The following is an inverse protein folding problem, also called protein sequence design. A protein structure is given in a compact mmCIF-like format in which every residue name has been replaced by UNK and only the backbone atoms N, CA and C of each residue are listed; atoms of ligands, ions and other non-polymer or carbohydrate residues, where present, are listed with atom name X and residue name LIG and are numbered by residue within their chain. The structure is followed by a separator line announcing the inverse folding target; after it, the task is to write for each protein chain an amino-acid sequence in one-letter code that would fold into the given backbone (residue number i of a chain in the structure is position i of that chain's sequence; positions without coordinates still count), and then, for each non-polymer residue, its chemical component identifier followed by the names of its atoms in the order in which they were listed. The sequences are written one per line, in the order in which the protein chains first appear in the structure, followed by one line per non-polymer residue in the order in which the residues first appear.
data_IF_349525161447
#
_entry.id   IF_349525161447
#
_cell.length_a   1.000
_cell.length_b   1.000
_cell.length_c   1.000
_cell.angle_alpha   90.00
_cell.angle_beta   90.00
_cell.angle_gamma   90.00
#
_symmetry.space_group_name_H-M   'P 1'
#
loop_
_entity.id
_entity.type
_entity.pdbx_description
1 polymer ?
#
# COMPACT_ATOMS: atom_id res chain seq x y z
N UNK A 1 13.08 9.52 -10.29
CA UNK A 1 13.77 8.70 -9.43
C UNK A 1 14.12 7.63 -10.65
N UNK A 2 15.54 7.38 -10.34
CA UNK A 2 16.04 6.58 -11.59
C UNK A 2 15.86 5.40 -10.79
N UNK A 3 15.27 4.26 -11.73
CA UNK A 3 14.83 2.75 -11.71
C UNK A 3 16.26 2.25 -10.91
N UNK A 4 17.46 2.47 -10.97
CA UNK A 4 18.46 1.81 -10.88
C UNK A 4 18.64 2.28 -9.09
N UNK A 5 18.03 3.23 -8.51
CA UNK A 5 17.79 3.15 -7.32
C UNK A 5 16.78 2.83 -6.56
N UNK A 6 16.35 1.53 -7.03
CA UNK A 6 15.21 0.71 -6.39
C UNK A 6 16.13 -0.46 -6.34
N UNK A 7 15.73 -1.16 -5.23
CA UNK A 7 16.30 -2.92 -4.84
C UNK A 7 15.30 -3.70 -5.13
N UNK A 8 15.74 -4.69 -5.57
CA UNK A 8 14.53 -5.86 -5.85
C UNK A 8 14.86 -6.56 -4.80
N UNK A 9 13.92 -8.24 -4.86
CA UNK A 9 13.73 -8.80 -3.92
C UNK A 9 14.99 -9.46 -3.04
N UNK A 10 15.98 -9.55 -4.15
CA UNK A 10 17.32 -10.36 -3.49
C UNK A 10 18.68 -9.75 -3.32
N UNK A 11 18.16 -8.04 -3.01
CA UNK A 11 18.40 -6.92 -2.43
C UNK A 11 19.81 -6.46 -3.44
N UNK A 12 19.34 -6.79 -4.98
CA UNK A 12 20.25 -6.31 -6.31
C UNK A 12 19.46 -5.00 -6.72
N UNK A 13 20.02 -3.98 -7.28
CA UNK A 13 19.56 -2.73 -8.33
C UNK A 13 18.80 -3.72 -9.35
N UNK A 14 17.57 -3.07 -9.63
CA UNK A 14 16.83 -3.64 -10.94
C UNK A 14 17.90 -3.58 -12.23
N UNK A 15 18.17 -4.47 -13.02
CA UNK A 15 18.86 -4.29 -14.33
C UNK A 15 18.14 -3.55 -15.29
N UNK A 16 18.80 -2.65 -16.03
CA UNK A 16 18.26 -1.93 -17.28
C UNK A 16 17.88 -3.06 -18.41
N UNK A 17 18.22 -3.97 -18.59
CA UNK A 17 18.60 -5.03 -19.86
C UNK A 17 16.98 -5.68 -19.14
N UNK A 18 16.92 -6.00 -18.22
CA UNK A 18 15.54 -6.26 -17.52
C UNK A 18 14.01 -5.88 -17.76
N UNK A 19 14.43 -4.29 -17.41
CA UNK A 19 13.24 -3.34 -17.07
C UNK A 19 12.93 -3.28 -18.88
N UNK A 20 13.93 -2.68 -19.78
CA UNK A 20 13.75 -2.52 -21.21
C UNK A 20 12.46 -4.12 -22.09
N UNK A 21 13.13 -4.97 -21.58
CA UNK A 21 12.73 -6.42 -22.01
C UNK A 21 10.75 -6.50 -21.28
N UNK A 22 10.71 -6.31 -20.24
CA UNK A 22 9.36 -5.76 -19.63
C UNK A 22 8.31 -4.94 -20.49
N UNK A 23 9.19 -3.58 -20.86
CA UNK A 23 8.53 -2.54 -21.53
C UNK A 23 8.39 -2.85 -22.53
N UNK A 24 9.22 -3.56 -23.54
CA UNK A 24 8.92 -4.20 -25.00
C UNK A 24 7.79 -5.36 -25.16
N UNK A 25 7.77 -6.08 -23.93
CA UNK A 25 6.62 -7.15 -23.96
C UNK A 25 5.29 -6.36 -23.49
N UNK A 26 5.67 -5.77 -23.05
CA UNK A 26 3.72 -4.76 -22.32
C UNK A 26 3.59 -3.86 -24.22
N UNK A 27 4.52 -3.53 -24.62
CA UNK A 27 4.49 -2.92 -25.93
C UNK A 27 3.52 -3.60 -26.75
N UNK A 28 3.76 -4.89 -26.83
CA UNK A 28 3.30 -5.72 -28.07
C UNK A 28 1.49 -6.67 -27.36
N UNK A 29 1.30 -6.21 -25.90
CA UNK A 29 0.22 -6.61 -25.58
C UNK A 29 -1.20 -5.62 -26.17
N UNK A 30 -2.19 -6.57 -26.64
CA UNK A 30 -3.67 -5.97 -26.39
C UNK A 30 -4.20 -5.70 -25.53
N UNK A 31 -5.48 -4.49 -25.60
CA UNK A 31 -5.72 -4.18 -24.25
C UNK A 31 -6.36 -5.22 -23.32
N UNK A 32 -6.84 -6.42 -23.83
CA UNK A 32 -7.68 -7.73 -23.08
C UNK A 32 -6.38 -8.16 -22.23
N UNK A 33 -4.61 -7.99 -23.23
CA UNK A 33 -3.58 -9.15 -22.79
C UNK A 33 -3.42 -8.03 -21.48
N UNK A 34 -3.03 -6.55 -21.20
CA UNK A 34 -2.87 -5.76 -20.63
C UNK A 34 -3.66 -5.82 -19.02
N UNK A 35 -4.85 -6.09 -19.39
CA UNK A 35 -6.22 -6.27 -18.17
C UNK A 35 -5.55 -7.44 -17.52
N UNK A 36 -5.33 -8.52 -18.23
CA UNK A 36 -4.85 -10.32 -17.63
C UNK A 36 -3.79 -10.00 -16.86
N UNK A 37 -2.58 -9.22 -17.59
CA UNK A 37 -1.29 -8.64 -16.94
C UNK A 37 -1.57 -8.13 -15.95
N UNK A 38 -2.10 -7.03 -15.69
CA UNK A 38 -2.46 -6.00 -14.90
C UNK A 38 -2.88 -6.77 -13.90
N UNK A 39 -3.85 -7.92 -13.67
CA UNK A 39 -4.73 -8.72 -12.69
C UNK A 39 -4.19 -9.40 -12.01
N UNK A 40 -3.24 -9.83 -12.91
CA UNK A 40 -1.95 -11.34 -12.46
C UNK A 40 -1.13 -10.48 -11.56
N UNK A 41 -0.71 -9.37 -12.10
CA UNK A 41 0.42 -8.60 -11.18
C UNK A 41 -0.50 -8.47 -10.02
N UNK A 42 -1.52 -7.85 -9.23
CA UNK A 42 -2.10 -7.48 -8.48
C UNK A 42 -2.20 -8.42 -7.29
N UNK A 43 -2.92 -9.53 -8.34
CA UNK A 43 -2.66 -10.66 -7.16
C UNK A 43 -1.64 -11.57 -6.68
N UNK A 44 -0.50 -11.02 -7.59
CA UNK A 44 0.99 -12.18 -7.35
C UNK A 44 1.47 -10.85 -5.92
N UNK A 45 1.05 -9.59 -6.22
CA UNK A 45 1.22 -8.71 -5.31
C UNK A 45 0.74 -9.01 -3.94
N UNK A 46 -0.64 -9.52 -3.70
CA UNK A 46 -1.32 -9.23 -2.60
C UNK A 46 -0.73 -10.78 -1.84
N UNK A 47 -0.38 -11.60 -2.42
CA UNK A 47 -0.24 -12.81 -2.18
C UNK A 47 1.38 -13.23 -1.92
N UNK A 48 2.53 -12.16 -1.95
CA UNK A 48 3.51 -12.33 -1.99
C UNK A 48 3.87 -12.05 -0.71
N UNK A 49 4.95 -12.59 -0.23
CA UNK A 49 5.38 -13.22 1.46
C UNK A 49 6.14 -11.55 2.06
N UNK A 50 6.83 -11.52 1.41
CA UNK A 50 7.88 -10.37 1.61
C UNK A 50 7.08 -9.33 2.53
N UNK A 51 7.36 -8.97 3.97
CA UNK A 51 7.09 -8.23 5.27
C UNK A 51 7.20 -6.20 4.25
N UNK A 52 8.32 -6.17 3.56
CA UNK A 52 8.39 -5.26 2.77
C UNK A 52 8.19 -4.87 1.67
N UNK A 53 7.21 -4.32 1.13
CA UNK A 53 7.08 -4.16 -0.42
C UNK A 53 6.73 -2.16 -0.85
N UNK A 54 7.41 -2.05 -1.99
CA UNK A 54 7.60 -0.42 -2.55
C UNK A 54 6.42 -1.13 -4.12
N UNK A 55 5.72 -0.55 -3.67
CA UNK A 55 4.42 -0.47 -5.29
C UNK A 55 4.32 0.80 -5.73
N UNK A 56 4.90 0.78 -6.93
CA UNK A 56 4.90 2.08 -7.64
C UNK A 56 3.46 1.74 -8.96
N UNK A 57 3.01 2.59 -8.87
CA UNK A 57 1.55 2.72 -9.32
C UNK A 57 1.04 3.55 -10.34
N UNK A 58 0.85 3.83 -11.61
CA UNK A 58 0.29 4.60 -12.29
C UNK A 58 -0.91 5.41 -11.86
N UNK A 59 -1.75 6.29 -12.46
CA UNK A 59 -2.84 6.94 -12.45
C UNK A 59 -3.65 5.80 -12.75
N UNK A 60 -4.85 5.60 -12.19
CA UNK A 60 -6.13 4.32 -11.78
C UNK A 60 -5.39 3.08 -12.15
N UNK A 61 -4.20 3.00 -11.16
CA UNK A 61 -3.84 1.83 -10.93
C UNK A 61 -4.54 1.59 -9.51
N UNK A 62 -5.37 0.11 -9.29
CA UNK A 62 -6.21 -0.32 -8.41
C UNK A 62 -5.88 -0.34 -7.10
N UNK A 63 -4.59 0.66 -6.75
CA UNK A 63 -4.49 0.90 -5.26
C UNK A 63 -4.56 0.32 -3.73
N UNK A 64 -6.03 1.03 -4.13
CA UNK A 64 -6.96 0.61 -2.69
C UNK A 64 -7.50 -1.15 -2.69
N UNK A 65 -7.60 -1.33 -4.22
CA UNK A 65 -7.72 -3.08 -4.35
C UNK A 65 -6.43 -3.76 -3.64
N UNK A 66 -5.48 -3.21 -4.01
CA UNK A 66 -4.27 -3.84 -3.32
C UNK A 66 -3.62 -3.97 -2.01
N UNK A 67 -4.19 -2.85 -1.47
CA UNK A 67 -3.77 -2.19 0.16
C UNK A 67 -5.04 -3.16 0.78
N UNK A 68 -6.34 -3.30 0.00
CA UNK A 68 -7.18 -4.06 1.34
C UNK A 68 -6.90 -6.30 0.48
N UNK A 69 -6.13 -6.35 -0.55
CA UNK A 69 -5.87 -7.22 -0.46
C UNK A 69 -4.80 -8.07 0.38
N UNK A 70 -3.67 -7.08 0.42
CA UNK A 70 -2.74 -6.93 1.26
C UNK A 70 -2.85 -7.25 2.80
N UNK A 71 -3.98 -6.24 2.81
CA UNK A 71 -4.16 -6.26 4.76
C UNK A 71 -5.24 -7.95 4.97
N UNK A 72 -6.08 -8.20 3.55
CA UNK A 72 -6.73 -9.82 3.94
C UNK A 72 -5.34 -10.62 4.17
N UNK A 73 -4.34 -10.42 3.03
CA UNK A 73 -3.26 -11.78 3.77
C UNK A 73 -2.74 -11.40 4.88
N UNK A 74 -2.31 -10.24 5.34
CA UNK A 74 -1.53 -10.20 6.36
C UNK A 74 -2.53 -10.42 7.64
N UNK A 75 -3.81 -10.22 7.73
CA UNK A 75 -4.36 -11.24 9.05
C UNK A 75 -4.39 -12.76 8.60
N UNK A 76 -4.30 -13.15 7.43
CA UNK A 76 -4.77 -14.74 7.19
C UNK A 76 -2.86 -15.30 7.68
N UNK A 77 -1.92 -14.47 7.93
CA UNK A 77 -0.49 -14.90 8.21
C UNK A 77 -0.36 -14.65 9.31
N UNK A 78 -1.11 -13.53 10.33
CA UNK A 78 -0.97 -13.30 11.20
C UNK A 78 -2.49 -12.33 11.92
N UNK A 79 -3.12 -13.26 12.44
CA UNK A 79 -4.45 -13.68 13.10
C UNK A 79 -4.88 -12.45 14.19
N UNK A 80 -4.20 -12.06 15.17
CA UNK A 80 -3.76 -11.37 16.25
C UNK A 80 -3.43 -10.43 15.71
N UNK A 81 -3.07 -9.64 14.80
CA UNK A 81 -1.97 -8.80 14.10
C UNK A 81 -3.22 -7.14 14.27
N UNK A 82 -2.56 -5.39 14.71
CA UNK A 82 -3.36 -4.71 14.08
C UNK A 82 -2.37 -3.88 12.90
N UNK A 83 -3.73 -3.50 11.75
CA UNK A 83 -3.05 -2.84 10.70
C UNK A 83 -3.45 -1.36 10.62
N UNK A 84 -2.20 -0.68 10.32
CA UNK A 84 -1.97 0.83 10.69
C UNK A 84 -2.13 1.37 8.91
N UNK A 85 -3.63 1.95 8.67
CA UNK A 85 -3.06 2.83 7.02
C UNK A 85 -2.91 4.04 7.67
N UNK A 86 -2.14 4.88 7.10
CA UNK A 86 -1.71 6.39 6.71
C UNK A 86 -1.67 6.74 5.23
N UNK A 87 -2.52 7.88 5.04
CA UNK A 87 -2.84 8.90 4.03
C UNK A 87 -2.67 10.01 4.02
N UNK A 88 -2.15 11.17 3.26
CA UNK A 88 -2.02 12.22 3.24
C UNK A 88 -3.63 13.08 3.26
N UNK A 89 -4.43 13.05 2.75
CA UNK A 89 -4.99 13.96 2.50
C UNK A 89 -6.68 12.94 3.51
N UNK A 90 -7.67 14.15 3.78
CA UNK A 90 -8.89 13.40 4.85
C UNK A 90 -10.03 12.29 4.37
N UNK A 91 -10.30 13.00 2.86
CA UNK A 91 -11.38 12.35 2.37
C UNK A 91 -10.49 11.12 1.66
N UNK A 92 -9.30 10.55 1.30
CA UNK A 92 -8.59 9.24 1.61
C UNK A 92 -8.98 8.36 2.77
N UNK A 93 -8.94 8.92 3.72
CA UNK A 93 -9.62 7.98 4.70
C UNK A 93 -10.80 7.63 5.40
N UNK A 94 -11.67 8.84 4.25
CA UNK A 94 -12.63 8.22 4.75
C UNK A 94 -13.20 7.10 3.70
N UNK A 95 -12.89 7.65 2.54
CA UNK A 95 -13.03 6.42 1.12
C UNK A 95 -12.56 4.75 1.45
N UNK A 96 -11.50 4.72 2.09
CA UNK A 96 -10.53 4.04 2.68
C UNK A 96 -11.08 3.33 3.98
N UNK A 97 -11.50 3.91 5.20
CA UNK A 97 -12.64 3.65 6.23
C UNK A 97 -13.90 2.94 5.14
N UNK A 98 -13.95 3.22 4.32
CA UNK A 98 -15.60 2.66 3.40
C UNK A 98 -15.42 1.74 2.66
N UNK A 99 -14.28 1.67 1.99
CA UNK A 99 -14.18 0.92 1.51
C UNK A 99 -13.52 -0.92 2.01
N UNK A 100 -12.74 -0.62 3.62
CA UNK A 100 -12.69 -1.56 4.69
C UNK A 100 -14.20 -1.97 5.50
N UNK A 101 -15.03 -1.45 5.74
CA UNK A 101 -16.73 -1.55 6.33
C UNK A 101 -17.62 -2.05 5.43
N UNK A 102 -17.23 -1.99 3.66
CA UNK A 102 -17.87 -2.68 2.76
C UNK A 102 -17.33 -3.84 2.16
N UNK A 103 -16.10 -4.39 2.93
CA UNK A 103 -15.38 -5.06 2.54
C UNK A 103 -16.27 -6.55 3.15
N UNK A 104 -16.42 -7.76 2.16
CA UNK A 104 -17.24 -8.86 2.42
C UNK A 104 -15.94 -9.86 3.13
N UNK A 105 -14.59 -9.59 2.80
CA UNK A 105 -13.71 -10.80 2.96
C UNK A 105 -13.29 -10.85 4.50
N UNK A 106 -13.33 -9.55 5.01
CA UNK A 106 -13.27 -8.73 6.33
C UNK A 106 -14.23 -8.91 7.48
N UNK A 107 -13.83 -10.37 8.65
CA UNK A 107 -14.52 -10.46 9.42
C UNK A 107 -15.20 -9.06 10.38
N UNK A 108 -15.96 -8.55 11.41
CA UNK A 108 -15.77 -7.41 12.13
C UNK A 108 -15.00 -7.69 13.57
N UNK A 109 -14.79 -8.63 13.69
CA UNK A 109 -13.07 -8.13 14.46
C UNK A 109 -12.19 -7.38 13.71
N UNK A 110 -11.72 -8.40 12.39
CA UNK A 110 -10.30 -8.17 11.70
C UNK A 110 -10.73 -6.51 11.73
N UNK A 111 -11.75 -5.99 10.89
CA UNK A 111 -11.97 -4.48 11.03
C UNK A 111 -11.97 -3.92 11.96
N UNK A 112 -12.32 -4.19 13.24
CA UNK A 112 -11.79 -3.29 14.40
C UNK A 112 -11.07 -3.38 14.43
N UNK A 113 -9.62 -4.18 14.02
CA UNK A 113 -8.09 -3.92 14.34
C UNK A 113 -7.48 -3.29 13.21
N UNK A 114 -8.21 -3.03 12.01
CA UNK A 114 -7.54 -1.68 10.88
C UNK A 114 -7.92 -0.23 11.43
N UNK A 115 -6.87 0.41 11.30
CA UNK A 115 -6.82 1.66 11.72
C UNK A 115 -6.30 2.84 11.05
N UNK A 116 -7.16 3.67 10.19
CA UNK A 116 -6.86 4.49 9.24
C UNK A 116 -6.69 5.85 9.53
N UNK A 117 -5.65 6.92 9.08
CA UNK A 117 -5.36 7.81 10.02
C UNK A 117 -4.76 8.85 8.43
N UNK A 118 -5.03 10.11 8.94
CA UNK A 118 -3.85 10.74 8.31
C UNK A 118 -2.69 10.69 8.67
N UNK A 119 -1.33 10.88 7.41
CA UNK A 119 0.20 11.03 8.57
C UNK A 119 0.27 12.24 9.53
N UNK A 120 -0.62 13.02 9.58
CA UNK A 120 -0.13 14.11 10.50
C UNK A 120 -0.79 13.43 11.76
N UNK A 121 -2.25 13.26 11.38
CA UNK A 121 -2.90 12.08 12.63
C UNK A 121 -2.68 11.24 13.25
N UNK A 122 -1.24 10.48 12.58
CA UNK A 122 -1.29 9.24 12.75
C UNK A 122 0.48 9.30 13.99
N UNK A 123 0.98 10.13 13.38
CA UNK A 123 2.84 10.96 13.86
C UNK A 123 1.76 11.68 14.92
N UNK A 124 0.82 12.26 14.85
CA UNK A 124 0.13 13.23 16.52
C UNK A 124 -0.40 12.20 17.42
N UNK A 125 -0.80 10.88 17.55
CA UNK A 125 -1.15 10.14 18.05
C UNK A 125 0.30 9.33 18.71
N UNK A 126 1.27 9.00 18.15
CA UNK A 126 2.02 8.65 18.33
C UNK A 126 2.63 9.18 19.57
N UNK A 127 3.27 10.83 19.36
CA UNK A 127 3.44 11.70 20.41
C UNK A 127 2.49 11.60 21.42
N UNK A 128 1.52 11.89 21.05
CA UNK A 128 0.91 12.16 22.74
C UNK A 128 0.25 10.97 23.10
N UNK A 129 0.80 9.58 22.73
CA UNK A 129 0.26 7.82 23.79
C UNK A 129 2.06 7.98 23.95
N UNK A 130 3.07 8.48 23.50
CA UNK A 130 4.60 8.12 24.12
C UNK A 130 5.06 9.33 25.03
N UNK A 131 4.64 10.48 25.37
CA UNK A 131 5.17 11.20 25.47
C UNK A 131 3.88 12.15 26.97
N UNK A 132 2.37 11.53 26.65
CA UNK A 132 1.34 12.22 27.24
C UNK A 132 0.78 14.11 27.36
N UNK A 133 1.33 14.33 26.29
CA UNK A 133 1.43 15.82 25.75
C UNK A 133 0.05 15.95 24.72
N UNK A 134 -0.75 16.36 25.37
CA UNK A 134 -2.25 16.76 24.32
C UNK A 134 -2.40 17.89 23.59
N UNK A 135 -1.34 18.63 23.53
CA UNK A 135 -0.86 19.74 22.56
C UNK A 135 0.45 19.64 22.04
N UNK A 136 0.42 19.07 20.66
CA UNK A 136 1.50 18.79 19.89
C UNK A 136 1.48 19.71 18.72
N UNK A 137 2.05 20.81 18.09
CA UNK A 137 2.35 21.53 16.98
C UNK A 137 3.44 20.58 16.04
N UNK A 138 3.04 19.67 14.94
CA UNK A 138 3.52 18.50 14.51
C UNK A 138 3.76 19.54 13.17
N UNK A 139 4.76 20.01 12.89
CA UNK A 139 5.78 20.97 11.79
C UNK A 139 5.99 20.17 10.61
N UNK A 140 5.35 19.70 9.92
CA UNK A 140 5.56 18.67 8.22
C UNK A 140 6.36 19.69 7.61
N UNK A 141 7.78 19.96 7.65
CA UNK A 141 8.02 20.54 7.33
C UNK A 141 8.65 19.91 5.24
N UNK A 142 7.69 19.98 4.89
CA UNK A 142 7.87 19.71 3.27
C UNK A 142 8.30 21.05 1.99
N UNK A 143 9.35 20.41 1.74
CA UNK A 143 10.04 21.10 0.79
C UNK A 143 9.07 21.14 -0.76
N UNK A 144 8.71 22.57 -0.50
CA UNK A 144 7.88 22.56 -2.08
C UNK A 144 9.09 22.33 -3.28
#
# INVERSE_FOLDING_TARGET
MNTRDLINEDDNPFELSGMQNISRKLDTFSDDERIEYRDKNASAIVEHSTAKILITSGPGGDKNCLSLGRTNRWFKDYSGSTVFAATFVQELVADLQSDIENNGELSSEQKSRIAVFTLYKLARSIVEKTFGISSLAIIFMGNC
#
